data_IF_677636124903
#
_entry.id   IF_677636124903
#
_cell.length_a   1.000
_cell.length_b   1.000
_cell.length_c   1.000
_cell.angle_alpha   90.00
_cell.angle_beta   90.00
_cell.angle_gamma   90.00
#
_symmetry.space_group_name_H-M   'P 1'
#
loop_
_entity.id
_entity.type
_entity.pdbx_description
1 polymer ?
#
# COMPACT_ATOMS: atom_id res chain seq x y z
N UNK A 1 7.66 24.78 -4.57
CA UNK A 1 8.43 23.88 -3.41
C UNK A 1 7.25 22.76 -2.85
N UNK A 2 5.97 23.02 -3.59
CA UNK A 2 5.00 22.03 -3.58
C UNK A 2 4.87 20.75 -3.95
N UNK A 3 6.14 20.84 -4.93
CA UNK A 3 6.31 19.18 -5.78
C UNK A 3 6.90 18.26 -5.09
N UNK A 4 8.06 18.86 -4.15
CA UNK A 4 8.60 17.42 -3.17
C UNK A 4 7.91 16.89 -2.37
N UNK A 5 7.02 17.23 -1.69
CA UNK A 5 6.06 16.82 -0.55
C UNK A 5 4.82 15.84 -1.35
N UNK A 6 4.05 16.19 -2.59
CA UNK A 6 3.20 15.65 -3.23
C UNK A 6 4.10 14.37 -4.23
N UNK A 7 5.13 14.29 -4.54
CA UNK A 7 5.85 13.19 -5.00
C UNK A 7 6.53 12.59 -4.21
N UNK A 8 6.95 12.59 -3.47
CA UNK A 8 7.02 11.68 -1.60
C UNK A 8 5.67 11.07 -1.88
N UNK A 9 4.40 11.54 -1.17
CA UNK A 9 3.37 10.74 -1.49
C UNK A 9 2.64 9.92 -2.31
N UNK A 10 2.69 10.65 -3.46
CA UNK A 10 2.45 9.81 -4.60
C UNK A 10 3.24 8.45 -5.25
N UNK A 11 5.23 8.85 -4.54
CA UNK A 11 6.11 7.86 -4.58
C UNK A 11 5.62 6.31 -3.81
N UNK A 12 4.80 6.80 -2.14
CA UNK A 12 5.08 5.78 -1.46
C UNK A 12 4.10 5.33 -1.69
N UNK A 13 2.98 5.57 -1.97
CA UNK A 13 1.67 4.88 -3.07
C UNK A 13 1.52 3.98 -4.06
N UNK A 14 2.75 4.34 -5.00
CA UNK A 14 3.01 3.97 -6.16
C UNK A 14 3.84 2.81 -5.60
N UNK A 15 4.78 2.82 -4.88
CA UNK A 15 5.78 1.54 -4.40
C UNK A 15 5.36 0.76 -3.70
N UNK A 16 4.24 1.01 -3.04
CA UNK A 16 3.60 0.09 -1.78
C UNK A 16 2.65 -0.69 -3.11
N UNK A 17 1.80 -0.69 -4.45
CA UNK A 17 1.53 -0.76 -4.98
C UNK A 17 2.37 -1.61 -5.53
N UNK A 18 3.12 -1.71 -6.40
CA UNK A 18 4.94 -2.30 -6.66
C UNK A 18 5.14 -3.27 -5.96
N UNK A 19 5.12 -3.35 -4.72
CA UNK A 19 5.48 -4.57 -3.83
C UNK A 19 4.42 -5.40 -3.95
N UNK A 20 3.22 -5.46 -3.88
CA UNK A 20 2.18 -6.14 -3.35
C UNK A 20 2.53 -7.69 -4.06
N UNK A 21 2.81 -7.63 -5.23
CA UNK A 21 3.30 -8.89 -5.83
C UNK A 21 4.49 -9.89 -5.38
N UNK A 22 5.14 -8.82 -4.41
CA UNK A 22 6.16 -9.93 -4.09
C UNK A 22 6.16 -9.99 -2.48
N UNK A 23 5.43 -8.84 -1.78
CA UNK A 23 5.32 -8.72 -0.40
C UNK A 23 5.61 -9.83 0.81
N UNK A 24 4.62 -11.00 0.39
CA UNK A 24 5.19 -11.65 1.68
C UNK A 24 6.29 -12.90 1.15
N UNK A 25 6.95 -12.66 0.04
CA UNK A 25 7.96 -13.25 -0.42
C UNK A 25 9.42 -12.85 0.62
N UNK A 26 9.47 -13.47 1.82
CA UNK A 26 10.93 -12.77 2.85
C UNK A 26 11.94 -13.26 2.45
N UNK A 27 12.20 -14.19 1.08
CA UNK A 27 13.53 -14.74 0.76
C UNK A 27 13.73 -14.27 -0.32
N UNK A 28 14.19 -13.08 0.06
CA UNK A 28 15.04 -12.35 -1.59
C UNK A 28 15.73 -13.28 -2.35
N UNK A 29 16.29 -13.98 -2.54
CA UNK A 29 16.78 -15.03 -3.67
C UNK A 29 15.44 -15.49 -4.43
N UNK A 30 14.45 -15.62 -3.57
CA UNK A 30 13.39 -16.04 -4.59
C UNK A 30 12.67 -15.34 -5.36
N UNK A 31 12.84 -13.70 -4.75
CA UNK A 31 12.29 -12.56 -5.93
C UNK A 31 13.47 -12.69 -6.55
N UNK A 32 14.42 -12.59 -6.48
CA UNK A 32 15.51 -12.52 -7.42
C UNK A 32 15.61 -13.41 -8.63
N UNK A 33 15.36 -14.82 -8.18
CA UNK A 33 15.15 -15.68 -9.34
C UNK A 33 13.88 -16.18 -9.70
N UNK A 34 12.76 -15.48 -9.44
CA UNK A 34 11.34 -15.39 -9.87
C UNK A 34 10.89 -14.65 -10.46
N UNK A 35 11.52 -13.42 -10.17
CA UNK A 35 10.90 -12.34 -10.31
C UNK A 35 11.86 -11.18 -10.93
N UNK A 36 13.24 -11.18 -10.47
CA UNK A 36 14.30 -10.24 -10.79
C UNK A 36 13.90 -9.09 -10.05
N UNK A 37 14.07 -7.76 -10.85
CA UNK A 37 13.63 -6.59 -10.76
C UNK A 37 12.09 -6.60 -10.98
N UNK A 38 11.64 -5.90 -9.55
CA UNK A 38 10.31 -5.94 -9.66
C UNK A 38 9.90 -4.80 -10.35
N UNK A 39 9.69 -4.36 -11.62
CA UNK A 39 9.29 -3.06 -12.80
C UNK A 39 7.81 -2.98 -13.16
N UNK A 40 7.14 -4.12 -12.89
CA UNK A 40 5.75 -4.38 -13.02
C UNK A 40 4.66 -4.49 -12.44
N UNK A 41 3.41 -3.95 -12.30
CA UNK A 41 2.72 -4.67 -11.23
C UNK A 41 2.19 -6.19 -11.64
N UNK A 42 2.30 -6.91 -10.16
CA UNK A 42 2.38 -8.57 -10.18
C UNK A 42 1.11 -8.34 -9.30
N UNK A 43 0.31 -9.57 -10.01
CA UNK A 43 -0.55 -10.30 -8.40
C UNK A 43 0.38 -11.11 -7.99
N UNK A 44 -0.31 -10.88 -6.40
CA UNK A 44 0.22 -11.63 -5.73
C UNK A 44 0.15 -13.36 -6.00
N UNK A 45 1.41 -14.43 -5.58
CA UNK A 45 1.65 -15.22 -6.37
C UNK A 45 0.55 -16.24 -4.78
N UNK A 46 0.17 -17.11 -4.99
CA UNK A 46 -0.17 -18.06 -3.46
C UNK A 46 0.85 -18.37 -2.96
N UNK A 47 0.63 -17.68 -1.53
CA UNK A 47 0.20 -18.54 -0.74
C UNK A 47 -0.93 -17.16 0.24
N UNK A 48 -1.55 -17.55 0.65
CA UNK A 48 -3.11 -17.09 1.59
C UNK A 48 -2.66 -15.79 2.28
N UNK A 49 -2.09 -14.95 2.14
CA UNK A 49 -2.05 -13.68 2.80
C UNK A 49 -2.85 -12.05 1.90
N UNK A 50 -2.96 -12.69 0.84
CA UNK A 50 -3.62 -11.21 -0.24
C UNK A 50 -4.92 -12.16 -1.26
N UNK A 51 -5.20 -13.46 -0.86
CA UNK A 51 -6.38 -13.82 -1.71
C UNK A 51 -7.30 -13.20 -2.55
N UNK A 52 -7.89 -11.66 -1.88
CA UNK A 52 -8.38 -10.74 -2.78
C UNK A 52 -8.29 -9.84 -3.51
N UNK A 53 -6.63 -10.09 -3.38
CA UNK A 53 -6.04 -8.39 -4.02
C UNK A 53 -5.92 -8.89 -5.30
N UNK A 54 -5.74 -8.05 -6.32
CA UNK A 54 -5.42 -7.87 -7.76
C UNK A 54 -4.03 -6.93 -7.80
N UNK A 55 -3.61 -7.17 -9.37
CA UNK A 55 -2.23 -6.42 -9.59
C UNK A 55 -2.53 -4.59 -9.62
N UNK A 56 -1.96 -4.40 -8.88
CA UNK A 56 -1.93 -2.67 -9.15
C UNK A 56 -2.37 -2.27 -7.51
N UNK A 57 -3.57 -2.85 -6.98
CA UNK A 57 -3.88 -2.82 -5.94
C UNK A 57 -2.94 -2.81 -4.48
N UNK A 58 -3.20 -1.86 -3.40
CA UNK A 58 -2.33 -1.73 -2.10
C UNK A 58 -1.96 -2.93 -1.65
N UNK A 59 -0.99 -3.44 -0.92
CA UNK A 59 -0.93 -3.74 0.54
C UNK A 59 -1.85 -3.17 1.49
N UNK A 60 -1.71 -3.88 2.66
CA UNK A 60 -2.45 -2.90 3.95
C UNK A 60 -1.43 -2.12 4.26
N UNK A 61 -0.70 -1.63 4.13
CA UNK A 61 0.22 -0.39 4.16
C UNK A 61 -0.20 0.31 3.56
N UNK A 62 -0.34 0.24 2.00
CA UNK A 62 -0.76 1.28 1.18
C UNK A 62 -2.10 1.84 1.47
N UNK A 63 -3.27 1.13 1.81
CA UNK A 63 -4.73 0.63 2.14
C UNK A 63 -4.85 1.70 3.76
N UNK A 64 -3.75 1.54 4.72
CA UNK A 64 -4.08 2.27 6.16
C UNK A 64 -3.31 3.59 4.79
N UNK A 65 -2.47 3.61 4.41
CA UNK A 65 -1.81 5.17 4.02
C UNK A 65 -2.45 6.02 3.37
N UNK A 66 -3.04 5.37 2.72
CA UNK A 66 -4.45 6.06 2.04
C UNK A 66 -5.35 6.70 2.72
N UNK A 67 -5.83 6.19 3.84
CA UNK A 67 -7.07 6.27 4.90
C UNK A 67 -6.55 7.33 5.50
N UNK A 68 -5.50 7.27 5.94
CA UNK A 68 -4.78 8.14 6.80
C UNK A 68 -4.50 9.54 5.95
N UNK A 69 -4.54 9.50 4.59
CA UNK A 69 -4.21 10.89 3.49
C UNK A 69 -5.18 11.52 3.79
N UNK A 70 -6.58 10.76 3.42
CA UNK A 70 -7.97 10.93 3.43
C UNK A 70 -8.37 12.16 4.74
N UNK A 71 -8.10 11.45 6.02
CA UNK A 71 -8.28 11.65 7.31
C UNK A 71 -7.38 12.95 7.54
N UNK A 72 -6.10 13.44 7.69
CA UNK A 72 -5.73 14.60 7.67
C UNK A 72 -5.90 15.72 6.54
N UNK A 73 -6.41 15.10 5.33
CA UNK A 73 -7.38 16.27 3.73
C UNK A 73 -8.34 16.67 4.65
N UNK A 74 -9.28 15.96 5.38
CA UNK A 74 -9.98 16.06 5.58
C UNK A 74 -10.53 17.24 6.82
N UNK A 75 -9.28 16.38 7.91
CA UNK A 75 -9.63 17.20 9.21
C UNK A 75 -8.48 18.30 9.30
N UNK A 76 -7.77 18.94 8.59
CA UNK A 76 -6.80 20.12 7.82
C UNK A 76 -5.71 19.74 9.19
N UNK A 77 -5.48 18.33 9.28
CA UNK A 77 -4.30 17.72 10.44
C UNK A 77 -4.56 16.49 10.50
N UNK A 78 -3.91 16.00 11.74
CA UNK A 78 -4.19 14.39 11.90
C UNK A 78 -5.54 14.78 13.18
N UNK A 79 -6.11 14.22 12.89
CA UNK A 79 -7.38 13.86 13.53
C UNK A 79 -6.99 12.07 14.38
N UNK A 80 -7.12 11.58 15.42
CA UNK A 80 -7.20 10.61 15.90
C UNK A 80 -8.52 9.77 15.76
N UNK A 81 -9.52 10.56 15.92
CA UNK A 81 -11.04 9.87 16.13
C UNK A 81 -11.66 9.93 14.68
N UNK A 82 -11.41 10.74 13.90
CA UNK A 82 -11.73 10.27 12.28
C UNK A 82 -10.90 9.68 12.01
N UNK A 83 -9.69 9.43 12.09
CA UNK A 83 -8.37 8.39 11.55
C UNK A 83 -8.94 7.19 12.05
N UNK A 84 -9.46 6.84 12.71
CA UNK A 84 -9.27 5.79 13.66
C UNK A 84 -11.06 5.18 13.28
N UNK A 85 -11.98 6.28 12.78
CA UNK A 85 -13.32 4.94 12.30
C UNK A 85 -13.38 5.17 10.72
N UNK A 86 -12.19 5.67 10.36
CA UNK A 86 -12.21 4.89 8.89
C UNK A 86 -11.36 3.86 8.68
N UNK A 87 -10.58 3.99 9.36
CA UNK A 87 -9.83 2.50 9.63
C UNK A 87 -10.33 1.33 10.22
N UNK A 88 -11.42 1.23 10.99
CA UNK A 88 -12.57 0.30 11.19
C UNK A 88 -13.10 0.22 10.59
N UNK A 89 -13.83 1.22 9.89
CA UNK A 89 -14.76 1.14 8.56
C UNK A 89 -13.61 0.37 7.42
N UNK A 90 -12.71 0.08 7.18
CA UNK A 90 -11.67 -0.46 5.82
C UNK A 90 -11.68 -1.71 6.23
N UNK A 91 -11.83 -1.80 7.61
CA UNK A 91 -11.37 -3.45 8.15
C UNK A 91 -12.33 -3.90 8.31
N UNK A 92 -14.34 -3.32 8.35
CA UNK A 92 -15.41 -3.60 8.77
C UNK A 92 -15.61 -4.82 7.50
N UNK A 93 -15.98 -6.04 7.51
CA UNK A 93 -16.65 -6.26 5.97
C UNK A 93 -17.94 -6.15 5.74
#
# INVERSE_FOLDING_TARGET
>A
MKEKPKAMVLASLAADSLALGVHWIYNTHVIDKKFGRVEHFLKPERPTYHPTKDRGEFTHYGDQTLILLESVAECEGFNLSDFAERWQKLFKN
#
